data_IF_806529175530
#
_entry.id   IF_806529175530
#
_cell.length_a   1.000
_cell.length_b   1.000
_cell.length_c   1.000
_cell.angle_alpha   90.00
_cell.angle_beta   90.00
_cell.angle_gamma   90.00
#
_symmetry.space_group_name_H-M   'P 1'
#
loop_
_entity.id
_entity.type
_entity.pdbx_description
1 polymer ?
#
# COMPACT_ATOMS: atom_id res chain seq x y z
N UNK A 1 -3.33 -18.03 12.56
CA UNK A 1 -2.69 -16.49 12.52
C UNK A 1 -1.25 -16.13 12.37
N UNK A 2 -0.22 -17.06 12.98
CA UNK A 2 1.20 -16.91 12.79
C UNK A 2 2.19 -16.74 11.03
N UNK A 3 0.98 -17.75 10.46
CA UNK A 3 1.61 -17.87 8.77
C UNK A 3 1.19 -16.35 7.96
N UNK A 4 -0.17 -16.02 8.68
CA UNK A 4 -0.29 -14.79 7.92
C UNK A 4 0.03 -13.24 8.23
N UNK A 5 0.69 -13.52 9.58
CA UNK A 5 1.43 -12.28 9.96
C UNK A 5 2.93 -12.10 9.42
N UNK A 6 3.45 -13.18 9.17
CA UNK A 6 4.54 -13.51 8.63
C UNK A 6 4.58 -13.26 7.09
N UNK A 7 3.86 -13.46 6.40
CA UNK A 7 3.53 -13.28 4.72
C UNK A 7 2.91 -11.89 4.57
N UNK A 8 2.10 -11.19 5.85
CA UNK A 8 1.64 -9.70 5.73
C UNK A 8 3.07 -9.05 5.73
N UNK A 9 4.17 -9.22 7.10
CA UNK A 9 5.33 -9.02 6.99
C UNK A 9 5.74 -8.78 5.94
N UNK A 10 6.25 -9.85 5.06
CA UNK A 10 6.80 -9.66 3.75
C UNK A 10 6.27 -8.91 2.69
N UNK A 11 5.01 -8.79 2.59
CA UNK A 11 4.12 -8.50 1.74
C UNK A 11 4.49 -6.86 1.96
N UNK A 12 4.24 -6.20 3.14
CA UNK A 12 4.40 -5.28 3.93
C UNK A 12 5.59 -4.35 3.56
N UNK A 13 7.23 -5.16 3.47
CA UNK A 13 8.33 -4.93 3.19
C UNK A 13 8.03 -4.46 1.76
N UNK A 14 7.92 -5.62 1.12
CA UNK A 14 7.72 -5.52 -0.71
C UNK A 14 6.97 -4.32 -0.86
N UNK A 15 6.19 -4.00 -0.61
CA UNK A 15 4.98 -3.04 -0.88
C UNK A 15 5.63 -1.43 -0.60
N UNK A 16 5.74 -1.70 0.73
CA UNK A 16 6.88 -0.48 0.69
C UNK A 16 7.89 0.17 0.41
N UNK A 17 9.01 -0.88 -0.26
CA UNK A 17 9.94 -0.75 -0.82
C UNK A 17 9.25 -0.32 -2.83
N UNK A 18 8.55 -0.84 -2.97
CA UNK A 18 7.65 -0.58 -4.58
C UNK A 18 7.16 0.34 -4.41
N UNK A 19 6.34 1.02 -3.21
CA UNK A 19 5.77 2.15 -3.35
C UNK A 19 6.99 3.37 -3.51
N UNK A 20 8.39 3.34 -2.18
CA UNK A 20 9.11 3.90 -2.48
C UNK A 20 10.14 4.34 -4.04
N UNK A 21 10.29 3.06 -4.23
CA UNK A 21 10.93 3.39 -5.99
C UNK A 21 10.20 4.08 -6.98
N UNK A 22 8.76 3.58 -6.73
CA UNK A 22 8.06 4.14 -7.44
C UNK A 22 8.02 6.51 -7.29
N UNK A 23 7.56 5.80 -6.12
CA UNK A 23 7.44 7.84 -5.53
C UNK A 23 9.15 8.21 -5.97
N UNK A 24 10.62 7.71 -5.66
CA UNK A 24 11.58 8.16 -6.13
C UNK A 24 10.98 8.52 -7.98
N UNK A 25 10.75 7.77 -8.32
CA UNK A 25 10.79 7.56 -9.78
C UNK A 25 9.95 8.72 -10.21
N UNK A 26 8.93 8.83 -10.14
CA UNK A 26 8.20 9.62 -10.04
C UNK A 26 8.49 11.03 -10.03
N UNK A 27 9.77 11.43 -8.73
CA UNK A 27 9.78 12.54 -8.09
C UNK A 27 10.48 13.10 -9.39
N UNK A 28 11.85 12.02 -9.92
CA UNK A 28 12.91 12.42 -10.88
C UNK A 28 12.13 12.23 -11.59
N UNK A 29 10.77 12.15 -12.50
CA UNK A 29 10.20 12.19 -13.60
C UNK A 29 9.54 13.34 -14.07
N UNK A 30 9.26 13.87 -12.70
CA UNK A 30 8.87 15.47 -12.56
C UNK A 30 10.05 16.74 -12.46
N UNK A 31 11.24 15.99 -12.42
CA UNK A 31 12.55 17.48 -12.16
C UNK A 31 12.63 17.71 -11.06
N UNK A 32 11.84 16.87 -10.12
CA UNK A 32 12.08 17.46 -8.65
C UNK A 32 13.16 16.68 -7.86
N UNK A 33 13.98 17.47 -7.47
CA UNK A 33 15.29 16.85 -6.30
C UNK A 33 14.23 16.11 -5.19
N UNK A 34 14.91 15.11 -4.83
CA UNK A 34 15.35 14.01 -3.74
C UNK A 34 15.93 14.08 -2.99
N UNK A 35 14.95 15.34 -1.64
CA UNK A 35 15.91 15.50 -0.11
C UNK A 35 16.05 15.13 0.93
N UNK A 36 17.24 14.95 1.66
CA UNK A 36 17.15 13.97 2.84
C UNK A 36 15.98 14.61 3.74
N UNK A 37 15.44 13.29 4.58
CA UNK A 37 14.54 13.57 5.33
C UNK A 37 14.94 14.38 6.67
N UNK A 38 14.20 15.93 6.51
CA UNK A 38 14.18 16.45 7.26
C UNK A 38 14.56 18.10 6.85
N UNK A 39 15.02 18.17 5.65
CA UNK A 39 15.39 19.33 4.56
C UNK A 39 13.84 19.94 4.38
N UNK A 40 12.75 19.28 3.68
CA UNK A 40 11.67 20.10 3.13
C UNK A 40 10.59 18.99 3.37
N UNK A 41 9.45 19.22 3.32
CA UNK A 41 7.85 18.45 3.18
C UNK A 41 7.68 17.90 2.17
N UNK A 42 8.73 17.74 1.56
CA UNK A 42 9.05 16.88 0.44
C UNK A 42 9.55 15.15 0.92
N UNK A 43 10.37 15.37 1.62
CA UNK A 43 11.85 14.31 2.62
C UNK A 43 10.89 13.88 3.44
N UNK A 44 9.85 14.79 4.34
CA UNK A 44 8.36 14.09 4.95
C UNK A 44 7.80 13.10 4.12
N UNK A 45 7.18 13.52 2.98
CA UNK A 45 6.60 12.44 2.09
C UNK A 45 7.03 10.82 2.17
N UNK A 46 8.59 10.89 1.99
CA UNK A 46 9.07 9.55 2.15
C UNK A 46 8.58 9.03 2.82
N UNK A 47 9.05 9.31 3.95
CA UNK A 47 8.67 8.51 5.73
C UNK A 47 7.28 8.61 5.75
N UNK A 48 6.53 9.46 5.26
CA UNK A 48 4.70 9.43 5.64
C UNK A 48 4.48 7.90 4.39
N UNK A 49 4.85 7.96 3.24
CA UNK A 49 4.36 6.56 2.58
C UNK A 49 5.24 6.00 2.74
N UNK A 50 6.18 5.72 3.32
CA UNK A 50 7.16 4.60 3.96
C UNK A 50 6.23 3.63 4.80
N UNK A 51 5.73 4.51 6.55
CA UNK A 51 5.22 4.70 7.46
C UNK A 51 3.30 3.63 7.16
N UNK A 52 2.70 4.71 6.39
CA UNK A 52 0.96 4.54 6.06
C UNK A 52 1.64 3.44 4.86
N UNK A 53 2.38 2.76 3.89
CA UNK A 53 2.61 1.84 3.24
C UNK A 53 2.68 0.26 3.91
N UNK A 54 3.66 0.42 4.46
CA UNK A 54 4.14 -0.89 5.56
C UNK A 54 2.88 -1.10 6.58
N UNK A 55 1.91 0.03 7.41
CA UNK A 55 0.64 0.34 8.31
C UNK A 55 -0.21 -0.79 7.65
N UNK A 56 -0.70 -0.56 6.15
CA UNK A 56 -1.40 -0.36 5.52
C UNK A 56 -1.40 -1.86 5.40
N UNK A 57 -0.02 -2.31 4.73
CA UNK A 57 0.15 -3.60 4.27
C UNK A 57 0.00 -4.58 5.64
N UNK A 58 0.01 -4.24 6.71
CA UNK A 58 0.33 -5.12 7.73
C UNK A 58 -1.32 -5.42 8.45
N UNK A 59 -2.21 -4.00 8.18
CA UNK A 59 -3.37 -3.98 8.76
C UNK A 59 -4.70 -4.97 7.62
N UNK A 60 -3.98 -5.37 6.36
CA UNK A 60 -4.29 -5.91 5.62
C UNK A 60 -3.80 -7.30 5.59
N UNK A 61 -2.75 -7.86 5.91
CA UNK A 61 -2.97 -9.01 6.25
C UNK A 61 -3.62 -9.86 7.58
N UNK A 62 -3.74 -9.11 8.70
CA UNK A 62 -4.56 -8.82 9.71
C UNK A 62 -6.17 -8.95 9.53
N UNK A 63 -6.57 -8.27 8.60
CA UNK A 63 -7.97 -7.90 8.08
C UNK A 63 -8.27 -9.60 7.61
N UNK A 64 -7.38 -10.16 5.99
CA UNK A 64 -7.38 -11.32 5.78
C UNK A 64 -7.01 -12.38 6.62
N UNK A 65 -6.67 -12.03 7.57
CA UNK A 65 -6.51 -13.47 8.36
C UNK A 65 -7.64 -14.06 9.12
N UNK A 66 -8.65 -12.68 9.71
CA UNK A 66 -9.65 -12.34 10.11
C UNK A 66 -10.93 -13.07 9.29
N UNK A 67 -10.99 -12.81 8.00
CA UNK A 67 -11.86 -12.78 6.96
C UNK A 67 -11.79 -14.45 6.57
N UNK A 68 -10.75 -15.05 6.69
CA UNK A 68 -10.15 -16.74 5.83
C UNK A 68 -10.42 -17.31 7.32
N UNK A 69 -10.98 -16.66 8.38
CA UNK A 69 -11.55 -17.58 9.64
C UNK A 69 -12.79 -18.25 9.66
N UNK A 70 -13.24 -17.21 8.75
CA UNK A 70 -15.23 -16.95 9.13
C UNK A 70 -15.92 -17.99 7.38
N UNK A 71 -14.72 -17.57 6.36
CA UNK A 71 -15.21 -18.33 5.03
C UNK A 71 -14.37 -18.53 4.50
N UNK A 72 -14.44 -19.70 3.37
CA UNK A 72 -13.60 -19.99 2.06
C UNK A 72 -13.27 -19.01 1.34
N UNK A 73 -14.58 -18.22 0.84
CA UNK A 73 -14.44 -16.97 0.02
C UNK A 73 -13.06 -15.57 -0.19
N UNK A 74 -12.44 -16.43 1.38
CA UNK A 74 -11.61 -14.76 2.05
C UNK A 74 -11.02 -14.08 0.60
N UNK A 75 -9.84 -15.08 -0.36
CA UNK A 75 -9.93 -14.25 -1.49
C UNK A 75 -10.67 -13.19 -2.24
N UNK A 76 -12.01 -13.57 -2.55
CA UNK A 76 -12.92 -12.90 -3.36
C UNK A 76 -13.02 -11.88 -2.23
N UNK A 77 -13.76 -11.43 -1.06
CA UNK A 77 -14.17 -11.02 -0.32
C UNK A 77 -13.23 -9.74 0.26
N UNK A 78 -11.85 -9.98 0.21
CA UNK A 78 -10.68 -9.36 0.90
C UNK A 78 -10.50 -8.43 -0.50
N UNK A 79 -10.01 -8.82 -2.03
CA UNK A 79 -10.03 -8.27 -3.09
C UNK A 79 -11.41 -7.45 -3.49
N UNK A 80 -12.42 -7.58 -2.96
CA UNK A 80 -13.61 -6.60 -3.15
C UNK A 80 -13.28 -5.49 -1.86
N UNK A 81 -13.49 -5.73 -1.17
CA UNK A 81 -13.07 -4.77 0.33
C UNK A 81 -11.85 -4.06 -0.57
N UNK A 82 -10.75 -4.44 -0.99
CA UNK A 82 -9.47 -3.72 -1.16
C UNK A 82 -9.86 -2.39 -2.35
N UNK A 83 -10.27 -3.23 -3.55
CA UNK A 83 -11.05 -2.39 -4.55
C UNK A 83 -11.92 -0.95 -4.32
N UNK A 84 -12.77 -1.70 -2.83
CA UNK A 84 -13.65 -0.26 -2.59
C UNK A 84 -12.79 0.52 -1.67
N UNK A 85 -11.86 0.12 -1.18
CA UNK A 85 -10.93 1.19 -0.59
C UNK A 85 -10.09 1.81 -0.93
N UNK A 86 -9.68 0.94 -2.17
CA UNK A 86 -8.99 1.75 -3.33
C UNK A 86 -9.24 3.36 -4.04
N UNK A 87 -10.81 2.96 -4.47
CA UNK A 87 -11.58 3.83 -4.93
C UNK A 87 -11.88 5.00 -4.13
N UNK A 88 -12.59 4.73 -2.53
CA UNK A 88 -12.41 5.71 -1.50
C UNK A 88 -11.28 6.88 -1.39
N UNK A 89 -9.97 5.88 -1.21
CA UNK A 89 -8.68 6.81 -1.37
C UNK A 89 -8.57 7.37 -2.23
N UNK A 90 -8.75 6.60 -3.47
CA UNK A 90 -8.62 7.78 -5.11
C UNK A 90 -9.65 8.99 -4.54
N UNK A 91 -10.72 9.05 -4.49
CA UNK A 91 -11.67 10.16 -4.22
C UNK A 91 -11.19 10.83 -2.88
N UNK A 92 -10.87 10.22 -1.89
CA UNK A 92 -10.30 11.18 -1.08
C UNK A 92 -8.71 12.01 -1.27
N UNK A 93 -8.44 11.19 -1.90
CA UNK A 93 -6.38 11.62 -2.64
C UNK A 93 -7.25 13.57 -3.45
N UNK A 94 -8.18 13.14 -4.10
CA UNK A 94 -8.74 13.98 -4.83
C UNK A 94 -9.28 15.22 -4.86
N UNK A 95 -9.55 15.41 -3.48
CA UNK A 95 -10.18 16.57 -2.31
C UNK A 95 -9.09 17.03 -1.29
N UNK A 96 -8.30 15.90 -1.36
CA UNK A 96 -7.35 16.50 0.27
C UNK A 96 -5.74 16.86 -0.24
N UNK A 97 -5.46 16.22 -1.49
CA UNK A 97 -4.22 16.73 -1.75
C UNK A 97 -4.41 17.79 -3.19
N UNK A 98 -2.93 18.53 -3.32
CA UNK A 98 -2.19 19.66 -3.95
C UNK A 98 -2.50 18.58 -5.60
N UNK A 99 -2.50 18.99 -6.61
CA UNK A 99 -2.49 18.40 -8.04
C UNK A 99 -1.34 17.56 -8.44
N UNK A 100 -0.45 18.05 -8.01
CA UNK A 100 0.77 17.48 -8.06
C UNK A 100 1.30 16.28 -7.58
N UNK A 101 0.53 16.10 -6.48
CA UNK A 101 0.72 14.87 -5.85
C UNK A 101 -0.19 13.58 -5.79
N UNK A 102 -1.47 14.04 -6.63
CA UNK A 102 -2.63 12.96 -6.98
C UNK A 102 -2.28 12.07 -7.68
N UNK A 103 -1.77 11.91 -9.05
CA UNK A 103 -1.47 11.33 -9.62
C UNK A 103 -0.28 10.05 -8.98
N UNK A 104 0.56 10.45 -8.30
CA UNK A 104 1.48 10.03 -7.52
C UNK A 104 0.44 8.86 -6.89
N UNK A 105 -0.61 9.71 -5.30
CA UNK A 105 -1.30 9.18 -4.74
C UNK A 105 -1.90 7.74 -5.34
N UNK A 106 -2.19 7.98 -6.53
CA UNK A 106 -3.23 7.05 -6.92
C UNK A 106 -3.00 5.50 -7.28
N UNK A 107 -1.32 5.72 -7.57
CA UNK A 107 -0.69 4.77 -8.52
C UNK A 107 -0.18 3.86 -6.89
N UNK A 108 0.63 4.74 -6.13
CA UNK A 108 0.76 4.07 -4.74
C UNK A 108 -0.04 3.37 -4.07
N UNK A 109 -1.26 4.05 -4.33
CA UNK A 109 -2.47 2.99 -2.98
C UNK A 109 -3.18 2.28 -4.04
N UNK A 110 -2.79 2.01 -5.39
CA UNK A 110 -2.92 0.26 -6.28
C UNK A 110 -1.92 -0.23 -5.64
N UNK A 111 -0.83 -0.23 -5.92
CA UNK A 111 0.73 -0.82 -4.95
C UNK A 111 0.53 -1.90 -4.27
N UNK A 112 0.02 -0.96 -3.17
CA UNK A 112 -0.23 -1.58 -1.87
C UNK A 112 -1.63 -2.98 -1.89
N UNK A 113 -2.68 -2.99 -2.26
CA UNK A 113 -3.36 -4.20 -2.41
C UNK A 113 -3.41 -5.12 -3.25
N UNK A 114 -2.46 -5.21 -4.71
CA UNK A 114 -2.14 -5.89 -5.39
C UNK A 114 -0.96 -6.74 -5.03
N UNK A 115 0.01 -6.08 -4.67
CA UNK A 115 1.31 -6.85 -3.70
C UNK A 115 1.01 -7.67 -2.18
N UNK A 116 -0.73 -7.56 -1.67
CA UNK A 116 -0.84 -7.70 -0.45
C UNK A 116 -1.77 -9.02 -1.05
N UNK A 117 -2.65 -8.80 -2.33
CA UNK A 117 -3.20 -9.79 -2.84
C UNK A 117 -2.26 -11.08 -3.65
N UNK A 118 -1.21 -10.96 -3.89
CA UNK A 118 -0.45 -11.67 -4.14
C UNK A 118 0.04 -12.64 -3.20
N UNK A 119 0.36 -11.91 -2.31
CA UNK A 119 1.17 -12.77 -1.65
C UNK A 119 0.40 -13.66 -0.41
N UNK A 120 -0.58 -12.73 -0.03
CA UNK A 120 -2.03 -13.34 0.73
C UNK A 120 -2.25 -14.89 0.16
N UNK A 121 -2.89 -14.54 -1.28
CA UNK A 121 -3.68 -15.53 -1.91
C UNK A 121 -3.26 -16.97 -2.00
N UNK A 122 -1.44 -16.45 -2.52
CA UNK A 122 -0.61 -17.62 -2.09
C UNK A 122 -0.59 -18.80 -0.33
N UNK A 123 -0.72 -17.93 0.08
CA UNK A 123 -0.53 -18.38 2.12
C UNK A 123 -1.77 -19.45 2.13
N UNK A 124 -3.12 -19.60 1.16
CA UNK A 124 -4.11 -20.38 1.23
C UNK A 124 -4.13 -21.33 0.14
N UNK A 125 -3.23 -21.48 -0.68
CA UNK A 125 -2.31 -22.66 -1.35
C UNK A 125 -1.99 -23.87 -0.80
N UNK A 126 -0.84 -23.35 0.26
CA UNK A 126 -0.09 -24.28 0.99
C UNK A 126 -0.88 -24.63 2.30
#
# INVERSE_FOLDING_TARGET
>A
MGNFLKVGLVSALVATIINLIVYVLFRVAQGNTIELIGDNRGALYILTITFITFLASILGAVLYGFIAKQTNKVTIIYVTIAIVLAILSSVASQLLLIEEYRGMAHILHVIVPVVSIWFLSKTKQN
#
